data_IF_210378725008
#
_entry.id   IF_210378725008
#
_cell.length_a   1.000
_cell.length_b   1.000
_cell.length_c   1.000
_cell.angle_alpha   90.00
_cell.angle_beta   90.00
_cell.angle_gamma   90.00
#
_symmetry.space_group_name_H-M   'P 1'
#
loop_
_entity.id
_entity.type
_entity.pdbx_description
1 polymer ?
#
# COMPACT_ATOMS: atom_id res chain seq x y z
N UNK A 1 -21.89 1.83 -16.74
CA UNK A 1 -20.90 0.39 -16.33
C UNK A 1 -20.82 0.78 -14.80
N UNK A 2 -21.91 0.12 -13.94
CA UNK A 2 -21.77 0.32 -12.54
C UNK A 2 -20.30 -0.19 -12.00
N UNK A 3 -19.67 0.39 -11.35
CA UNK A 3 -18.30 -0.29 -11.02
C UNK A 3 -17.75 -1.37 -9.82
N UNK A 4 -17.89 -2.26 -9.52
CA UNK A 4 -17.54 -3.00 -8.87
C UNK A 4 -17.10 -2.59 -7.80
N UNK A 5 -17.45 -3.07 -6.31
CA UNK A 5 -16.94 -2.67 -5.11
C UNK A 5 -15.39 -2.99 -4.86
N UNK A 6 -15.17 -3.85 -5.59
CA UNK A 6 -13.73 -4.48 -5.81
C UNK A 6 -12.96 -3.52 -7.01
N UNK A 7 -13.10 -3.22 -7.79
CA UNK A 7 -12.16 -2.36 -8.78
C UNK A 7 -12.23 -0.88 -7.63
N UNK A 8 -13.03 -0.61 -7.27
CA UNK A 8 -13.12 0.86 -5.77
C UNK A 8 -11.76 0.39 -5.30
N UNK A 9 -11.53 -0.18 -4.57
CA UNK A 9 -11.13 -1.04 -3.49
C UNK A 9 -9.37 -0.73 -3.90
N UNK A 10 -9.29 -1.70 -5.35
CA UNK A 10 -8.49 -1.51 -5.70
C UNK A 10 -7.23 -0.53 -6.14
N UNK A 11 -8.42 0.53 -6.90
CA UNK A 11 -8.20 1.92 -7.37
C UNK A 11 -8.15 2.81 -5.99
N UNK A 12 -8.65 2.59 -5.32
CA UNK A 12 -8.33 3.48 -3.28
C UNK A 12 -6.86 2.93 -3.55
N UNK A 13 -6.40 1.83 -3.26
CA UNK A 13 -5.10 1.68 -2.78
C UNK A 13 -4.10 2.22 -3.75
N UNK A 14 -4.30 1.60 -5.23
CA UNK A 14 -3.48 2.08 -5.92
C UNK A 14 -3.63 4.00 -6.23
N UNK A 15 -4.40 4.79 -5.85
CA UNK A 15 -4.06 6.06 -5.24
C UNK A 15 -3.49 6.65 -3.98
N UNK A 16 -3.48 5.78 -3.05
CA UNK A 16 -3.00 5.80 -2.17
C UNK A 16 -1.20 5.62 -2.66
N UNK A 17 -1.12 4.42 -2.90
CA UNK A 17 0.46 4.20 -3.09
C UNK A 17 1.34 5.33 -4.66
N UNK A 18 0.54 5.64 -4.96
CA UNK A 18 0.60 6.87 -6.37
C UNK A 18 0.85 8.28 -5.05
N UNK A 19 -0.60 8.31 -4.19
CA UNK A 19 -0.13 9.64 -3.69
C UNK A 19 1.14 9.96 -2.47
N UNK A 20 1.27 8.53 -2.03
CA UNK A 20 2.49 8.28 -1.02
C UNK A 20 3.77 8.32 -1.72
N UNK A 21 4.04 7.78 -2.42
CA UNK A 21 5.05 8.01 -3.51
C UNK A 21 5.57 8.96 -4.94
N UNK A 22 4.56 9.88 -5.03
CA UNK A 22 5.15 10.22 -5.97
C UNK A 22 5.82 11.68 -5.30
N UNK A 23 5.85 11.86 -4.11
CA UNK A 23 6.89 13.35 -3.80
C UNK A 23 8.38 12.29 -3.58
N UNK A 24 8.40 10.99 -3.41
CA UNK A 24 9.61 10.79 -3.61
C UNK A 24 10.11 9.86 -5.08
N UNK A 25 9.79 10.68 -6.28
CA UNK A 25 9.98 10.18 -7.40
C UNK A 25 11.21 11.21 -7.82
N UNK A 26 11.48 12.51 -7.13
CA UNK A 26 11.98 13.13 -7.81
C UNK A 26 13.27 13.65 -6.72
N UNK A 27 14.65 13.99 -6.80
CA UNK A 27 15.60 13.99 -5.47
C UNK A 27 15.01 14.96 -5.08
N UNK A 28 14.74 16.26 -6.24
CA UNK A 28 15.15 17.60 -5.08
C UNK A 28 13.49 17.46 -4.71
N UNK A 29 12.23 16.92 -4.45
CA UNK A 29 11.69 16.66 -4.24
C UNK A 29 11.16 15.70 -2.98
N UNK A 30 12.43 14.81 -3.34
CA UNK A 30 12.44 13.63 -2.04
C UNK A 30 13.12 14.03 -0.81
N UNK A 31 13.52 15.16 -0.90
CA UNK A 31 14.19 16.22 0.23
C UNK A 31 13.45 16.97 1.30
N UNK A 32 12.22 17.15 0.32
CA UNK A 32 11.41 18.17 0.80
C UNK A 32 10.54 16.94 1.76
N UNK A 33 9.87 15.88 0.68
CA UNK A 33 9.05 14.39 1.18
C UNK A 33 9.53 14.11 3.12
N UNK A 34 11.59 13.89 2.80
CA UNK A 34 12.04 13.07 3.80
C UNK A 34 12.02 13.74 5.25
N UNK A 35 12.31 15.45 4.97
CA UNK A 35 12.03 16.73 5.71
C UNK A 35 10.42 16.75 6.62
N UNK A 36 9.52 16.58 5.75
CA UNK A 36 8.31 16.35 6.31
C UNK A 36 7.98 15.08 6.87
N UNK A 37 8.63 14.16 7.09
CA UNK A 37 8.50 12.61 7.79
C UNK A 37 9.11 12.93 8.97
N UNK A 38 9.77 13.60 9.14
CA UNK A 38 11.57 14.02 10.44
C UNK A 38 10.14 15.10 10.81
N UNK A 39 9.73 16.29 10.64
CA UNK A 39 8.85 16.75 10.99
C UNK A 39 7.61 15.96 12.17
N UNK A 40 7.09 15.20 10.98
CA UNK A 40 5.94 14.47 11.81
C UNK A 40 6.40 13.66 12.99
N UNK A 41 7.47 12.63 12.64
CA UNK A 41 8.22 11.47 13.46
C UNK A 41 8.25 12.97 15.12
N UNK A 42 8.78 13.97 14.93
CA UNK A 42 9.10 14.90 15.66
C UNK A 42 7.72 15.07 16.80
N UNK A 43 6.15 15.78 15.85
CA UNK A 43 5.46 15.77 15.95
C UNK A 43 4.29 14.79 16.87
N UNK A 44 5.08 13.18 16.91
CA UNK A 44 4.56 12.66 17.40
C UNK A 44 5.33 12.09 18.39
N UNK A 45 6.45 13.07 19.02
CA UNK A 45 7.40 13.03 19.87
C UNK A 45 8.28 11.55 19.86
N UNK A 46 8.36 10.97 18.57
CA UNK A 46 9.10 9.75 18.44
C UNK A 46 10.66 9.97 18.92
N UNK A 47 10.76 11.39 18.51
CA UNK A 47 12.36 11.93 18.55
C UNK A 47 13.32 10.59 17.60
N UNK A 48 12.81 10.18 16.54
CA UNK A 48 13.84 9.53 16.02
C UNK A 48 15.20 9.59 15.56
N UNK A 49 16.11 9.22 14.70
CA UNK A 49 17.85 9.72 14.19
C UNK A 49 17.20 9.67 13.13
N UNK A 50 17.28 10.72 11.84
CA UNK A 50 17.71 10.38 10.72
C UNK A 50 18.65 11.14 9.82
N UNK A 51 19.52 10.07 9.53
CA UNK A 51 20.71 9.92 8.70
C UNK A 51 20.03 10.79 7.08
N UNK A 52 21.29 11.71 6.66
CA UNK A 52 21.29 12.15 5.49
C UNK A 52 21.02 11.20 4.51
N UNK A 53 20.37 11.33 3.51
CA UNK A 53 20.55 10.23 2.33
C UNK A 53 21.91 10.81 1.31
N UNK A 54 22.83 10.01 1.33
CA UNK A 54 23.74 9.89 0.16
C UNK A 54 23.33 9.44 -1.12
N UNK A 55 23.66 10.51 -2.27
CA UNK A 55 22.99 10.21 -3.57
C UNK A 55 22.89 8.72 -4.09
N UNK A 56 23.59 7.81 -3.94
CA UNK A 56 23.04 6.75 -4.39
C UNK A 56 22.43 5.76 -3.20
N UNK A 57 21.76 6.29 -2.34
CA UNK A 57 20.52 6.10 -1.29
C UNK A 57 19.45 6.89 -1.93
N UNK A 58 20.10 7.67 -2.41
CA UNK A 58 18.43 8.68 -2.77
C UNK A 58 18.10 8.15 -4.23
N UNK A 59 19.08 8.05 -5.18
CA UNK A 59 18.90 7.36 -6.47
C UNK A 59 18.14 6.00 -5.85
N UNK A 60 18.27 5.23 -5.06
CA UNK A 60 17.42 3.76 -4.50
C UNK A 60 15.98 4.31 -4.24
N UNK A 61 15.97 5.18 -3.39
CA UNK A 61 14.69 5.57 -3.13
C UNK A 61 13.81 6.29 -4.37
N UNK A 62 14.07 6.57 -5.33
CA UNK A 62 13.71 7.23 -6.34
C UNK A 62 13.25 6.51 -7.39
N UNK A 63 14.22 5.03 -7.97
CA UNK A 63 13.72 3.90 -8.41
C UNK A 63 12.84 3.54 -7.92
N UNK A 64 12.68 3.00 -6.43
CA UNK A 64 11.80 2.40 -5.79
C UNK A 64 10.46 3.12 -5.80
N UNK A 65 10.55 4.54 -5.73
CA UNK A 65 9.47 5.27 -5.62
C UNK A 65 8.75 4.75 -7.44
N UNK A 66 9.29 4.91 -8.41
CA UNK A 66 8.60 5.01 -9.42
C UNK A 66 8.54 3.76 -10.06
N UNK A 67 9.06 2.68 -9.49
CA UNK A 67 8.44 1.30 -9.38
C UNK A 67 6.96 1.39 -8.98
N UNK A 68 6.94 1.88 -7.97
CA UNK A 68 5.07 1.93 -6.62
C UNK A 68 4.43 2.88 -7.61
N UNK A 69 4.46 4.05 -8.61
CA UNK A 69 3.91 4.88 -9.06
C UNK A 69 3.58 4.19 -10.58
N UNK A 70 4.71 3.32 -11.02
CA UNK A 70 4.27 2.77 -12.31
C UNK A 70 3.74 1.60 -12.63
N UNK A 71 3.41 0.87 -11.24
CA UNK A 71 2.75 -0.40 -10.61
C UNK A 71 1.00 0.25 -10.61
N UNK A 72 1.18 1.47 -9.45
CA UNK A 72 -0.39 2.63 -9.05
C UNK A 72 -1.26 2.45 -10.51
N UNK A 73 -0.06 2.94 -11.45
CA UNK A 73 -0.82 3.42 -12.73
C UNK A 73 -1.45 2.27 -13.43
N UNK A 74 -0.84 1.28 -13.52
CA UNK A 74 -1.32 -0.12 -13.92
C UNK A 74 -2.59 -0.68 -13.04
N UNK A 75 -2.55 -0.64 -12.04
CA UNK A 75 -3.21 -1.14 -11.04
C UNK A 75 -4.51 -0.22 -11.36
N UNK A 76 -4.94 1.08 -10.99
CA UNK A 76 -5.58 2.42 -11.87
C UNK A 76 -6.16 1.95 -12.68
N UNK A 77 -5.72 2.18 -13.86
CA UNK A 77 -6.10 1.96 -15.00
C UNK A 77 -7.23 0.46 -15.55
N UNK A 78 -6.60 -0.77 -14.80
CA UNK A 78 -7.07 -1.80 -15.20
C UNK A 78 -6.56 -2.48 -14.04
N UNK A 79 -7.78 -2.68 -12.88
CA UNK A 79 -7.73 -2.99 -11.84
C UNK A 79 -8.42 -4.72 -12.26
N UNK A 80 -7.39 -5.50 -12.19
CA UNK A 80 -7.75 -7.00 -11.87
C UNK A 80 -7.82 -7.88 -10.13
N UNK A 81 -8.37 -8.79 -10.61
CA UNK A 81 -8.51 -9.61 -8.78
C UNK A 81 -7.02 -10.10 -8.52
N UNK A 82 -6.11 -10.20 -9.65
CA UNK A 82 -4.98 -10.92 -9.49
C UNK A 82 -4.22 -9.40 -9.14
N UNK A 83 -4.17 -8.47 -9.69
CA UNK A 83 -3.74 -7.16 -8.90
C UNK A 83 -3.78 -6.75 -7.61
N UNK A 84 -4.97 -6.94 -7.75
CA UNK A 84 -5.51 -7.04 -6.07
C UNK A 84 -4.67 -8.07 -4.69
N UNK A 85 -4.52 -9.28 -5.69
CA UNK A 85 -3.58 -10.33 -4.56
C UNK A 85 -2.16 -9.75 -4.29
N UNK A 86 -1.61 -9.67 -6.05
CA UNK A 86 -0.09 -9.20 -5.49
C UNK A 86 0.18 -7.83 -4.83
N UNK A 87 -0.76 -6.92 -4.84
CA UNK A 87 -1.12 -5.95 -4.16
C UNK A 87 -0.89 -6.07 -2.41
N UNK A 88 -1.74 -6.68 -2.56
CA UNK A 88 -2.11 -7.37 -0.74
C UNK A 88 -0.97 -7.65 -0.36
N UNK A 89 -0.24 -8.91 -1.13
CA UNK A 89 1.23 -9.52 -1.09
C UNK A 89 2.41 -8.52 -0.46
N UNK A 90 2.20 -7.68 -1.53
CA UNK A 90 3.34 -6.25 -1.58
C UNK A 90 3.26 -5.74 -0.36
N UNK A 91 1.94 -5.24 0.49
CA UNK A 91 1.80 -4.61 1.40
C UNK A 91 2.21 -5.63 2.22
N UNK A 92 1.79 -6.44 2.74
CA UNK A 92 2.31 -7.73 4.06
C UNK A 92 3.89 -7.53 4.01
N UNK A 93 4.68 -7.64 2.61
CA UNK A 93 5.87 -7.41 2.86
C UNK A 93 6.35 -5.93 2.99
N UNK A 94 5.74 -4.51 2.73
CA UNK A 94 5.88 -4.05 3.07
C UNK A 94 5.91 -3.44 5.00
N UNK A 95 4.91 -3.81 5.26
CA UNK A 95 4.79 -4.23 6.47
C UNK A 95 5.76 -4.75 7.09
N UNK A 96 6.31 -5.79 7.02
CA UNK A 96 7.56 -6.50 7.61
C UNK A 96 8.79 -5.76 7.53
N UNK A 97 8.96 -5.38 6.57
CA UNK A 97 9.90 -4.66 6.12
C UNK A 97 10.36 -3.11 7.05
N UNK A 98 9.02 -2.72 6.77
CA UNK A 98 9.13 -1.40 8.12
C UNK A 98 9.34 -1.89 9.38
N UNK A 99 8.21 -3.23 9.83
CA UNK A 99 9.08 -3.86 11.16
C UNK A 99 10.92 -3.96 11.37
N UNK A 100 11.28 -4.52 10.23
CA UNK A 100 12.50 -5.02 10.51
C UNK A 100 13.73 -3.61 10.53
N UNK A 101 13.31 -2.68 9.78
CA UNK A 101 13.85 -0.93 9.91
C UNK A 101 13.24 -0.11 10.98
N UNK A 102 12.29 -0.76 11.49
CA UNK A 102 12.32 0.16 13.28
C UNK A 102 13.15 -0.39 13.92
N UNK A 103 12.99 -1.75 14.34
CA UNK A 103 14.18 -2.80 15.04
C UNK A 103 15.17 -2.32 14.87
N UNK A 104 15.53 -1.89 13.37
CA UNK A 104 16.91 -1.17 13.34
C UNK A 104 17.61 0.58 13.55
N UNK A 105 16.26 0.82 14.30
CA UNK A 105 16.90 2.68 14.70
C UNK A 105 15.64 3.37 14.01
N UNK A 106 14.97 2.92 12.95
CA UNK A 106 14.27 4.12 12.16
C UNK A 106 12.90 3.89 12.69
N UNK A 107 12.49 5.45 12.24
CA UNK A 107 11.37 6.52 13.15
C UNK A 107 10.08 4.80 13.23
N UNK A 108 9.21 4.61 14.27
CA UNK A 108 8.15 4.64 14.31
C UNK A 108 6.70 5.04 13.61
N UNK A 109 7.31 6.23 13.24
CA UNK A 109 6.15 6.16 12.64
C UNK A 109 6.10 5.56 11.45
N UNK A 110 6.81 4.90 10.64
CA UNK A 110 6.65 3.79 9.82
C UNK A 110 5.16 2.41 10.13
N UNK A 111 5.48 2.30 11.09
CA UNK A 111 4.56 1.64 11.86
C UNK A 111 2.88 2.23 11.59
N UNK A 112 2.75 3.43 11.98
CA UNK A 112 1.56 4.08 11.58
C UNK A 112 1.09 3.81 9.83
N UNK A 113 1.84 3.93 9.38
CA UNK A 113 1.66 3.85 8.00
C UNK A 113 1.75 2.20 7.77
N UNK A 114 2.46 1.82 8.41
CA UNK A 114 2.58 -0.20 8.22
C UNK A 114 0.50 -0.18 8.22
N UNK A 115 0.03 0.38 9.86
CA UNK A 115 -1.33 0.12 9.71
C UNK A 115 -2.16 -0.17 8.94
N UNK A 116 -2.09 1.36 7.88
CA UNK A 116 -3.29 1.95 6.77
C UNK A 116 -2.57 0.76 5.79
N UNK A 117 -0.94 0.11 5.38
CA UNK A 117 -0.60 -0.56 4.62
C UNK A 117 -1.47 -1.93 4.75
N UNK A 118 -1.37 -2.36 6.17
CA UNK A 118 -2.30 -3.65 6.70
C UNK A 118 -3.92 -3.55 6.47
N UNK A 119 -4.79 -2.60 6.22
CA UNK A 119 -5.82 -1.73 6.77
C UNK A 119 -6.38 -2.45 5.14
N UNK A 120 -5.43 -1.91 4.60
CA UNK A 120 -5.41 -1.60 2.66
C UNK A 120 -5.11 -3.63 1.84
N UNK A 121 -4.59 -3.87 3.05
CA UNK A 121 -4.25 -5.65 2.39
C UNK A 121 -5.27 -6.12 2.62
N UNK A 122 -6.46 -6.05 4.06
CA UNK A 122 -6.99 -6.61 4.40
C UNK A 122 -8.06 -6.33 3.10
N UNK A 123 -8.30 -5.16 3.30
CA UNK A 123 -9.86 -4.84 2.45
C UNK A 123 -9.01 -5.14 0.65
N UNK A 124 -8.02 -5.39 0.27
CA UNK A 124 -7.85 -6.66 -1.10
C UNK A 124 -7.84 -7.91 -1.00
N UNK A 125 -7.81 -8.01 0.75
CA UNK A 125 -8.44 -9.54 1.03
C UNK A 125 -9.22 -10.39 0.99
N UNK A 126 -10.05 -9.46 2.37
CA UNK A 126 -11.29 -9.75 2.90
C UNK A 126 -12.32 -9.92 1.91
N UNK A 127 -12.86 -9.38 0.36
CA UNK A 127 -13.54 -9.63 0.05
C UNK A 127 -13.57 -11.40 -0.85
N UNK A 128 -12.62 -11.46 -1.16
CA UNK A 128 -12.75 -13.45 -0.90
C UNK A 128 -13.51 -14.30 -0.09
N UNK A 129 -13.85 -13.81 1.25
CA UNK A 129 -14.85 -14.37 1.79
C UNK A 129 -16.39 -13.82 1.56
N UNK A 130 -16.65 -12.85 1.58
CA UNK A 130 -17.67 -12.09 0.95
C UNK A 130 -18.49 -12.89 -0.11
N UNK A 131 -17.50 -13.01 -1.38
CA UNK A 131 -18.57 -13.82 -2.44
C UNK A 131 -18.54 -15.27 -2.39
N UNK A 132 -18.29 -16.18 -1.15
CA UNK A 132 -18.50 -17.50 -0.78
C UNK A 132 -19.97 -17.28 -0.19
N UNK A 133 -20.12 -16.34 0.24
CA UNK A 133 -21.08 -16.03 1.36
C UNK A 133 -22.66 -16.10 -0.09
N UNK A 134 -22.22 -15.81 -1.43
CA UNK A 134 -23.70 -15.80 -2.22
C UNK A 134 -23.47 -16.34 -3.47
N UNK A 135 -23.32 -17.83 -3.35
CA UNK A 135 -23.45 -18.71 -3.78
C UNK A 135 -24.69 -19.41 -3.99
N UNK A 136 -26.10 -19.25 -4.59
CA UNK A 136 -27.05 -20.00 -4.13
C UNK A 136 -27.16 -21.30 -4.03
N UNK A 137 -27.58 -21.74 -3.09
CA UNK A 137 -27.53 -23.16 -2.80
C UNK A 137 -28.56 -23.89 -3.63
N UNK A 138 -27.73 -23.96 -4.94
CA UNK A 138 -28.66 -24.96 -5.81
C UNK A 138 -29.56 -26.86 -5.54
N UNK A 139 -29.80 -26.39 -4.46
CA UNK A 139 -30.94 -27.82 -3.67
C UNK A 139 -32.27 -27.44 -3.41
N UNK A 140 -32.53 -26.50 -4.44
CA UNK A 140 -34.14 -25.85 -4.63
C UNK A 140 -34.71 -26.83 -5.99
N UNK A 141 -33.88 -27.15 -6.64
CA UNK A 141 -34.61 -28.00 -8.03
C UNK A 141 -34.87 -29.87 -7.85
N UNK A 142 -34.07 -30.16 -7.05
CA UNK A 142 -34.58 -31.54 -6.86
C UNK A 142 -35.37 -31.58 -5.96
N UNK A 143 -36.39 -31.24 -6.18
CA UNK A 143 -37.76 -31.55 -5.39
C UNK A 143 -39.01 -31.08 -6.10
N UNK A 144 -39.15 -30.96 -7.24
CA UNK A 144 -40.40 -31.22 -8.03
C UNK A 144 -40.67 -32.02 -9.47
N UNK A 145 -39.93 -33.49 -9.42
CA UNK A 145 -40.11 -34.24 -9.89
C UNK A 145 -40.60 -35.51 -9.14
#
# INVERSE_FOLDING_TARGET
MTQSTHEKIVRVGAAYDILAMAPFALPIVSVWAYALIQWVDLQLGFDSHFSALDPTAMFLLNIGAWAYLVWGVVRWRAPTREHARLSALLRVIVVVVQGVAVSSGASPFLLVLGAVQLLLAVLEFSHRLFERSGAPSSRAEARAY
#
